data_IF_107182205393
#
_entry.id   IF_107182205393
#
_cell.length_a   1.000
_cell.length_b   1.000
_cell.length_c   1.000
_cell.angle_alpha   90.00
_cell.angle_beta   90.00
_cell.angle_gamma   90.00
#
_symmetry.space_group_name_H-M   'P 1'
#
loop_
_entity.id
_entity.type
_entity.pdbx_description
1 polymer ?
#
# COMPACT_ATOMS: atom_id res chain seq x y z
N UNK A 1 49.32 40.15 -53.14
CA UNK A 1 50.73 40.62 -52.72
C UNK A 1 51.58 39.80 -51.99
N UNK A 2 51.88 38.49 -52.44
CA UNK A 2 53.24 38.17 -51.93
C UNK A 2 53.26 37.91 -50.50
N UNK A 3 53.87 36.48 -50.30
CA UNK A 3 54.38 35.87 -48.94
C UNK A 3 55.83 35.94 -48.56
N UNK A 4 56.20 35.75 -47.37
CA UNK A 4 57.39 34.99 -47.12
C UNK A 4 57.23 34.79 -45.92
N UNK A 5 57.95 33.77 -45.08
CA UNK A 5 58.85 32.64 -44.69
C UNK A 5 59.41 33.44 -43.63
N UNK A 6 60.01 32.81 -42.42
CA UNK A 6 60.10 31.43 -42.16
C UNK A 6 60.34 30.91 -40.78
N UNK A 7 60.50 29.90 -39.79
CA UNK A 7 61.48 29.44 -39.00
C UNK A 7 61.06 29.05 -37.64
N UNK A 8 61.02 27.65 -37.43
CA UNK A 8 61.18 26.71 -36.36
C UNK A 8 62.26 26.73 -35.58
N UNK A 9 62.68 26.56 -34.40
CA UNK A 9 63.13 24.87 -34.09
C UNK A 9 62.12 24.52 -33.07
N UNK A 10 62.62 23.28 -33.02
CA UNK A 10 61.93 22.25 -32.07
C UNK A 10 62.46 21.82 -30.92
N UNK A 11 62.23 21.56 -29.43
CA UNK A 11 63.32 20.98 -28.58
C UNK A 11 61.95 20.03 -27.97
N UNK A 12 62.19 18.54 -27.77
CA UNK A 12 61.08 17.86 -26.66
C UNK A 12 61.98 17.36 -25.15
N UNK A 13 61.36 17.52 -24.81
CA UNK A 13 61.81 17.53 -23.29
C UNK A 13 60.65 16.64 -22.20
N UNK A 14 60.50 15.65 -22.20
CA UNK A 14 60.00 14.81 -21.13
C UNK A 14 60.53 15.06 -19.28
N UNK A 15 59.68 15.24 -19.09
CA UNK A 15 59.64 14.59 -17.27
C UNK A 15 58.33 14.68 -16.11
N UNK A 16 57.71 13.74 -15.81
CA UNK A 16 56.85 13.83 -15.31
C UNK A 16 56.52 14.46 -13.30
N UNK A 17 55.46 14.42 -13.42
CA UNK A 17 55.05 14.67 -12.16
C UNK A 17 54.12 14.17 -11.76
N UNK A 18 53.94 13.72 -10.94
CA UNK A 18 52.56 12.55 -9.94
C UNK A 18 51.71 13.70 -9.21
N UNK A 19 50.34 13.90 -10.18
CA UNK A 19 49.25 14.77 -9.51
C UNK A 19 48.68 13.40 -8.32
N UNK A 20 48.33 13.21 -7.50
CA UNK A 20 48.01 12.44 -6.63
C UNK A 20 46.46 13.04 -6.23
N UNK A 21 46.08 11.55 -7.16
CA UNK A 21 44.44 11.87 -6.89
C UNK A 21 44.25 11.48 -5.35
N UNK A 22 43.22 12.37 -4.65
CA UNK A 22 42.89 12.17 -3.49
C UNK A 22 41.62 11.87 -3.86
N UNK A 23 41.12 10.21 -3.86
CA UNK A 23 40.08 9.49 -3.89
C UNK A 23 39.54 9.14 -2.43
N UNK A 24 38.68 10.56 -2.46
CA UNK A 24 38.23 10.33 -1.08
C UNK A 24 36.90 9.30 -1.59
N UNK A 25 37.19 8.09 -0.68
CA UNK A 25 36.10 6.87 -1.12
C UNK A 25 34.66 7.56 -0.19
N UNK A 26 33.71 7.66 -1.01
CA UNK A 26 32.08 7.93 0.19
C UNK A 26 32.36 6.54 0.75
N UNK A 27 32.30 6.74 2.37
CA UNK A 27 32.01 5.48 3.53
C UNK A 27 30.80 4.87 2.93
N UNK A 28 30.98 3.44 2.62
CA UNK A 28 29.86 2.89 2.19
C UNK A 28 28.34 3.17 3.72
N UNK A 29 27.65 4.28 3.42
CA UNK A 29 26.47 3.66 4.13
C UNK A 29 25.96 2.43 4.11
N UNK A 30 26.25 1.61 5.38
CA UNK A 30 25.28 0.78 5.48
C UNK A 30 23.73 1.07 4.96
N UNK A 31 24.03 0.53 4.59
CA UNK A 31 22.12 0.24 3.88
C UNK A 31 21.45 -0.56 4.89
N UNK A 32 20.98 0.08 5.57
CA UNK A 32 19.66 -0.98 6.71
C UNK A 32 18.96 -1.45 6.09
N UNK A 33 19.28 -2.66 5.23
CA UNK A 33 18.23 -3.95 5.23
C UNK A 33 17.33 -3.83 5.89
N UNK A 34 16.17 -3.15 5.39
CA UNK A 34 14.74 -4.03 6.11
C UNK A 34 14.73 -5.48 5.90
N UNK A 35 14.79 -5.90 6.74
CA UNK A 35 14.50 -7.65 7.14
C UNK A 35 13.17 -7.92 5.76
N UNK A 36 13.87 -8.66 4.74
CA UNK A 36 12.89 -9.25 4.01
C UNK A 36 11.55 -9.66 4.70
N UNK A 37 10.33 -9.22 4.77
CA UNK A 37 9.25 -9.82 5.90
C UNK A 37 8.95 -11.69 5.09
N UNK A 38 9.58 -12.49 5.93
CA UNK A 38 8.93 -13.93 6.03
C UNK A 38 7.59 -14.02 5.34
N UNK A 39 7.01 -15.02 5.26
CA UNK A 39 5.67 -15.61 4.52
C UNK A 39 4.54 -14.73 5.47
N UNK A 40 3.96 -13.92 4.27
CA UNK A 40 3.03 -13.66 4.63
C UNK A 40 1.79 -14.63 5.93
N UNK A 41 1.52 -14.13 7.08
CA UNK A 41 0.34 -14.76 7.70
C UNK A 41 -0.43 -15.42 6.76
N UNK A 42 -1.42 -14.31 6.39
CA UNK A 42 -2.60 -14.34 5.44
C UNK A 42 -2.19 -13.82 3.86
N UNK A 43 -2.47 -14.45 2.68
CA UNK A 43 -2.92 -13.33 1.57
C UNK A 43 -4.30 -13.34 1.23
N UNK A 44 -4.64 -12.25 0.69
CA UNK A 44 -6.11 -12.15 0.39
C UNK A 44 -6.24 -11.17 -1.39
N UNK A 45 -6.48 -12.45 -2.22
CA UNK A 45 -6.60 -12.04 -3.96
C UNK A 45 -7.79 -11.41 -4.25
N UNK A 46 -7.84 -10.13 -4.54
CA UNK A 46 -9.18 -9.94 -4.89
C UNK A 46 -9.63 -9.74 -5.93
N UNK A 47 -10.65 -10.20 -6.50
CA UNK A 47 -11.55 -10.73 -7.45
C UNK A 47 -12.95 -9.73 -8.14
N UNK A 48 -13.40 -9.47 -9.45
CA UNK A 48 -14.34 -9.08 -9.55
C UNK A 48 -15.39 -10.23 -9.32
N UNK A 49 -16.36 -9.88 -8.55
CA UNK A 49 -17.96 -10.49 -8.30
C UNK A 49 -18.15 -10.03 -9.91
N UNK A 50 -19.39 -10.99 -10.23
CA UNK A 50 -20.02 -11.55 -11.26
C UNK A 50 -20.97 -9.70 -12.26
N UNK A 51 -20.68 -8.86 -11.05
CA UNK A 51 -21.22 -7.39 -11.43
C UNK A 51 -20.43 -6.07 -11.51
N UNK A 52 -19.42 -6.18 -12.31
CA UNK A 52 -18.19 -5.31 -12.27
C UNK A 52 -17.85 -4.16 -11.38
N UNK A 53 -18.73 -4.25 -9.96
CA UNK A 53 -18.27 -2.90 -9.26
C UNK A 53 -17.75 -3.85 -7.75
N UNK A 54 -18.71 -4.89 -7.65
CA UNK A 54 -18.45 -5.89 -6.49
C UNK A 54 -17.69 -6.51 -6.53
N UNK A 55 -16.25 -6.97 -5.23
CA UNK A 55 -15.36 -7.71 -4.95
C UNK A 55 -15.55 -9.18 -4.54
N UNK A 56 -14.55 -9.88 -4.72
CA UNK A 56 -14.66 -11.20 -3.54
C UNK A 56 -13.16 -11.38 -3.19
N UNK A 57 -13.29 -11.77 -1.83
CA UNK A 57 -11.78 -11.84 -1.39
C UNK A 57 -11.61 -13.43 -1.34
N UNK A 58 -10.43 -13.84 -1.98
CA UNK A 58 -10.13 -15.30 -2.17
C UNK A 58 -8.79 -14.93 -1.28
N UNK A 59 -9.08 -16.03 0.14
CA UNK A 59 -8.14 -15.66 1.47
C UNK A 59 -7.37 -17.48 1.38
N UNK A 60 -5.88 -17.33 1.44
CA UNK A 60 -5.24 -17.80 1.53
C UNK A 60 -4.17 -17.58 2.65
N UNK A 61 -3.66 -19.32 3.44
CA UNK A 61 -2.41 -18.95 4.22
C UNK A 61 -1.05 -19.40 3.48
N UNK A 62 0.25 -19.82 4.34
CA UNK A 62 0.83 -20.45 3.82
C UNK A 62 0.80 -22.02 3.65
N UNK A 63 -0.18 -22.83 4.73
CA UNK A 63 -0.91 -24.04 4.38
C UNK A 63 -1.68 -25.04 4.02
N UNK A 64 -2.86 -23.49 3.24
CA UNK A 64 -4.12 -23.99 2.86
C UNK A 64 -4.44 -23.45 1.52
N UNK A 65 -5.38 -23.93 0.50
CA UNK A 65 -5.59 -24.02 -0.42
C UNK A 65 -6.78 -22.44 -0.63
N UNK A 66 -6.57 -21.45 -1.59
CA UNK A 66 -7.47 -20.62 -1.76
C UNK A 66 -8.84 -20.43 -1.56
N UNK A 67 -9.78 -20.04 -0.58
CA UNK A 67 -10.84 -19.96 -0.60
C UNK A 67 -11.75 -18.72 -0.50
N UNK A 68 -13.28 -18.67 -1.20
CA UNK A 68 -13.24 -17.39 -0.78
C UNK A 68 -14.35 -16.86 0.65
N UNK A 69 -13.89 -16.33 1.16
CA UNK A 69 -13.83 -15.64 2.30
C UNK A 69 -14.93 -14.62 2.73
N UNK A 70 -14.87 -13.71 1.77
CA UNK A 70 -15.81 -12.30 2.22
C UNK A 70 -16.24 -11.63 0.33
N UNK A 71 -17.71 -11.35 0.52
CA UNK A 71 -18.14 -10.63 -0.65
C UNK A 71 -17.94 -8.76 0.15
N UNK A 72 -17.34 -8.00 -1.29
CA UNK A 72 -17.10 -6.60 -0.84
C UNK A 72 -18.45 -5.60 -1.81
N UNK A 73 -19.06 -5.37 -1.38
CA UNK A 73 -20.27 -4.44 -2.04
C UNK A 73 -19.57 -2.86 -1.87
N UNK A 74 -19.74 -2.77 -3.19
CA UNK A 74 -19.04 -1.31 -3.46
C UNK A 74 -20.42 -0.18 -4.19
N UNK A 75 -20.57 1.26 -3.61
CA UNK A 75 -21.87 1.71 -3.82
C UNK A 75 -21.40 3.62 -3.67
N UNK A 76 -22.07 4.24 -5.55
CA UNK A 76 -21.71 5.41 -5.39
C UNK A 76 -22.46 6.21 -4.79
N UNK A 77 -23.22 5.53 -3.89
CA UNK A 77 -24.60 6.36 -4.04
C UNK A 77 -24.40 7.21 -2.45
N UNK A 78 -24.46 8.78 -2.48
CA UNK A 78 -24.70 9.63 -1.34
C UNK A 78 -25.23 9.30 -0.22
N UNK A 79 -24.21 9.20 1.00
CA UNK A 79 -25.72 8.91 2.18
C UNK A 79 -25.36 7.80 2.26
N UNK A 80 -24.82 6.99 1.67
CA UNK A 80 -24.56 5.17 2.10
C UNK A 80 -23.14 5.00 2.60
N UNK A 81 -23.21 3.70 2.99
CA UNK A 81 -22.03 3.87 3.12
C UNK A 81 -21.02 2.98 1.16
N UNK A 82 -19.72 3.37 1.07
CA UNK A 82 -19.40 3.38 -0.05
C UNK A 82 -18.36 1.55 -0.22
N UNK A 83 -18.38 1.39 0.80
CA UNK A 83 -17.59 0.16 0.93
C UNK A 83 -18.45 -0.36 2.14
N UNK A 84 -19.15 -2.15 1.98
CA UNK A 84 -19.52 -2.94 2.53
C UNK A 84 -18.75 -4.21 3.13
N UNK A 85 -18.14 -4.22 4.06
CA UNK A 85 -17.83 -5.95 3.75
C UNK A 85 -18.93 -7.19 4.47
N UNK A 86 -18.65 -8.07 3.83
CA UNK A 86 -19.66 -9.58 3.84
C UNK A 86 -18.85 -10.81 4.37
N UNK A 87 -19.45 -11.84 5.39
CA UNK A 87 -18.16 -12.99 5.43
C UNK A 87 -19.01 -13.68 4.57
N UNK A 88 -18.36 -14.73 3.55
CA UNK A 88 -18.77 -15.50 2.57
C UNK A 88 -19.24 -14.88 1.19
N UNK A 89 -19.41 -15.69 0.43
CA UNK A 89 -19.36 -15.40 -0.98
C UNK A 89 -20.37 -14.83 -1.71
N UNK A 90 -21.57 -13.86 -0.85
CA UNK A 90 -22.68 -13.29 -1.26
C UNK A 90 -22.90 -12.04 -0.51
N UNK A 91 -23.94 -11.11 -1.28
CA UNK A 91 -24.08 -9.77 -0.93
C UNK A 91 -25.19 -9.98 0.68
N UNK A 92 -25.84 -11.64 0.69
CA UNK A 92 -26.37 -11.91 1.58
C UNK A 92 -25.74 -12.34 3.32
N UNK A 93 -24.57 -12.49 3.14
CA UNK A 93 -23.89 -12.89 3.82
C UNK A 93 -23.74 -11.64 5.14
N UNK A 94 -23.38 -12.16 6.69
CA UNK A 94 -23.03 -11.34 7.74
C UNK A 94 -22.41 -10.18 7.37
N UNK A 95 -22.94 -8.97 7.30
CA UNK A 95 -22.14 -7.41 7.36
C UNK A 95 -21.21 -7.84 8.89
N UNK A 96 -20.24 -7.39 8.76
CA UNK A 96 -18.69 -7.19 9.35
C UNK A 96 -18.43 -5.66 9.51
N UNK A 97 -18.50 -4.88 8.30
CA UNK A 97 -17.63 -3.78 8.55
C UNK A 97 -18.44 -2.47 7.35
N UNK A 98 -18.18 -1.39 7.56
CA UNK A 98 -18.22 -0.07 6.69
C UNK A 98 -17.77 0.91 6.48
N UNK A 99 -17.26 0.95 5.11
CA UNK A 99 -16.96 2.45 5.27
C UNK A 99 -17.61 3.72 4.48
N UNK A 100 -17.81 4.72 5.12
CA UNK A 100 -18.55 5.84 4.96
C UNK A 100 -17.02 7.17 4.38
N UNK A 101 -17.01 7.34 2.62
CA UNK A 101 -16.44 8.64 2.36
C UNK A 101 -16.57 9.91 2.73
N UNK A 102 -16.07 10.65 4.08
CA UNK A 102 -16.55 11.82 4.56
C UNK A 102 -16.95 13.15 3.52
N UNK A 103 -18.09 13.58 3.42
CA UNK A 103 -18.12 14.67 2.26
C UNK A 103 -17.04 15.70 2.47
N UNK A 104 -16.53 16.11 1.25
CA UNK A 104 -15.81 17.31 1.43
C UNK A 104 -14.00 17.43 2.36
N UNK A 105 -13.98 16.43 2.27
CA UNK A 105 -12.63 15.64 2.80
C UNK A 105 -12.05 14.43 2.45
N UNK A 106 -10.91 14.21 2.70
CA UNK A 106 -10.41 12.78 1.86
C UNK A 106 -10.39 11.95 3.20
N UNK A 107 -11.11 12.23 4.39
CA UNK A 107 -11.23 11.37 5.84
C UNK A 107 -12.21 10.50 4.74
N UNK A 108 -12.38 9.04 5.98
CA UNK A 108 -12.96 8.06 5.55
C UNK A 108 -13.47 7.63 7.09
N UNK A 109 -14.65 7.01 7.23
CA UNK A 109 -15.11 6.58 8.89
C UNK A 109 -15.76 5.18 8.86
N UNK A 110 -14.87 4.84 9.32
CA UNK A 110 -14.63 3.23 9.33
C UNK A 110 -15.60 2.70 10.53
N UNK A 111 -16.59 1.92 9.72
CA UNK A 111 -17.82 1.18 11.35
C UNK A 111 -17.31 -0.14 11.51
N UNK A 112 -17.69 -0.98 12.24
CA UNK A 112 -17.84 -2.45 12.74
C UNK A 112 -18.71 -2.31 13.88
N UNK A 113 -19.21 -3.72 14.17
CA UNK A 113 -20.07 -4.11 15.16
C UNK A 113 -21.55 -4.63 14.33
N UNK A 114 -22.46 -5.44 15.03
CA UNK A 114 -23.40 -6.30 15.11
C UNK A 114 -24.58 -6.12 14.16
N UNK A 115 -24.26 -4.44 13.76
CA UNK A 115 -25.72 -4.05 13.01
C UNK A 115 -24.80 -2.81 12.07
N UNK A 116 -23.67 -3.15 11.61
CA UNK A 116 -22.42 -1.76 11.06
C UNK A 116 -23.27 -0.47 10.26
N UNK A 117 -24.52 -1.08 9.85
CA UNK A 117 -25.22 0.27 8.87
C UNK A 117 -26.23 0.75 9.86
N UNK A 118 -26.39 0.55 11.11
CA UNK A 118 -26.91 1.47 12.08
C UNK A 118 -26.06 1.91 12.22
N UNK A 119 -26.18 3.34 12.17
CA UNK A 119 -25.05 4.34 12.69
C UNK A 119 -25.15 4.95 14.03
N UNK A 120 -26.11 4.58 15.18
CA UNK A 120 -26.13 4.71 16.17
C UNK A 120 -25.71 3.95 17.17
N UNK A 121 -25.40 2.70 16.63
CA UNK A 121 -24.69 1.61 17.44
C UNK A 121 -23.44 1.11 17.07
N UNK A 122 -23.39 1.50 16.12
CA UNK A 122 -21.82 1.02 15.31
C UNK A 122 -20.67 2.06 16.12
N UNK A 123 -19.60 1.61 16.57
CA UNK A 123 -17.82 2.33 16.85
C UNK A 123 -17.65 2.76 15.66
N UNK A 124 -17.14 4.01 15.80
CA UNK A 124 -16.65 4.36 13.86
C UNK A 124 -15.04 4.69 14.77
N UNK A 125 -14.59 4.62 13.87
CA UNK A 125 -12.91 4.79 13.55
C UNK A 125 -13.32 5.92 12.70
N UNK A 126 -12.14 6.69 13.14
CA UNK A 126 -11.79 7.65 11.62
C UNK A 126 -10.45 7.07 10.86
N UNK A 127 -10.15 7.17 9.73
CA UNK A 127 -8.95 6.77 9.10
C UNK A 127 -8.68 8.63 8.39
N UNK A 128 -7.62 8.76 9.36
CA UNK A 128 -7.43 10.13 8.40
C UNK A 128 -6.75 10.73 7.57
N UNK A 129 -7.05 11.55 6.65
CA UNK A 129 -5.89 11.76 5.66
C UNK A 129 -5.03 12.89 6.18
N UNK A 130 -3.98 12.51 6.14
CA UNK A 130 -2.63 13.32 7.33
C UNK A 130 -1.65 14.13 6.12
N UNK A 131 -1.94 13.93 4.99
CA UNK A 131 -0.72 14.24 3.66
C UNK A 131 -2.10 15.15 2.79
N UNK A 132 -1.73 16.13 2.43
CA UNK A 132 -2.03 17.17 1.30
C UNK A 132 -2.49 16.52 -0.30
N UNK A 133 -1.41 15.53 -0.61
CA UNK A 133 -2.03 14.80 -1.53
C UNK A 133 -2.15 13.84 -1.98
N UNK A 134 -3.07 13.08 -0.36
CA UNK A 134 -3.94 11.96 0.01
C UNK A 134 -3.09 10.33 -0.01
N UNK A 135 -1.79 11.05 0.04
CA UNK A 135 -1.08 9.67 -0.37
C UNK A 135 -0.80 9.14 1.17
N UNK A 136 -1.14 9.56 2.53
CA UNK A 136 -1.05 9.22 4.00
C UNK A 136 -2.36 8.98 4.46
N UNK A 137 -2.79 8.12 5.12
CA UNK A 137 -3.86 7.61 6.01
C UNK A 137 -3.39 7.06 7.67
N UNK A 138 -4.13 8.06 8.70
CA UNK A 138 -3.44 7.36 9.89
C UNK A 138 -4.79 6.87 10.34
N UNK A 139 -4.70 5.72 11.14
CA UNK A 139 -5.76 5.40 12.06
C UNK A 139 -5.08 4.55 13.67
N UNK A 140 -5.70 5.11 14.04
CA UNK A 140 -5.90 4.45 15.67
C UNK A 140 -6.89 3.54 15.42
N UNK A 141 -6.18 2.53 16.25
CA UNK A 141 -6.99 0.68 16.15
C UNK A 141 -6.67 0.41 17.90
N UNK A 142 -7.79 0.42 18.19
CA UNK A 142 -8.27 -0.58 19.77
C UNK A 142 -7.74 -2.18 19.47
N UNK A 143 -6.91 -2.75 20.08
CA UNK A 143 -6.19 -4.18 20.60
C UNK A 143 -6.59 -4.19 22.09
N UNK A 144 -7.67 -4.75 22.43
CA UNK A 144 -8.48 -4.68 23.93
C UNK A 144 -8.21 -3.83 24.55
N UNK A 145 -7.02 -3.41 25.33
CA UNK A 145 -7.00 -3.17 26.93
C UNK A 145 -5.51 -1.64 26.05
N UNK A 146 -5.19 -1.98 25.02
CA UNK A 146 -3.92 -1.55 24.36
C UNK A 146 -4.43 -0.34 22.84
N UNK A 147 -3.56 0.73 22.52
CA UNK A 147 -4.73 1.00 21.31
C UNK A 147 -3.04 1.23 20.80
N UNK A 148 -3.30 1.38 19.21
CA UNK A 148 -1.94 1.41 18.44
C UNK A 148 -2.26 2.05 17.05
N UNK A 149 -1.58 3.17 16.90
CA UNK A 149 -1.59 4.13 15.94
C UNK A 149 -1.02 3.12 14.54
N UNK A 150 -1.64 3.23 13.06
CA UNK A 150 -1.03 2.55 11.97
C UNK A 150 -1.09 3.62 11.16
N UNK A 151 -0.41 3.48 9.56
CA UNK A 151 -0.19 4.62 8.70
C UNK A 151 -0.27 3.70 7.43
N UNK A 152 -1.09 3.70 6.82
CA UNK A 152 -1.21 3.58 5.27
C UNK A 152 -0.61 4.41 4.21
N UNK A 153 0.67 4.16 3.52
CA UNK A 153 1.25 4.56 3.28
C UNK A 153 0.79 4.37 1.50
N UNK A 154 0.56 5.57 0.68
CA UNK A 154 1.13 4.45 -1.06
C UNK A 154 2.93 4.42 -1.31
N UNK A 155 2.72 4.05 -2.23
CA UNK A 155 3.97 3.22 -2.24
C UNK A 155 4.13 2.38 -3.99
N UNK A 156 5.56 2.76 -4.54
CA UNK A 156 5.98 2.44 -5.42
C UNK A 156 6.67 0.38 -5.45
N UNK A 157 7.17 0.55 -3.91
CA UNK A 157 7.68 -0.88 -3.52
C UNK A 157 6.99 -1.59 -2.29
N UNK A 158 5.90 -2.50 -3.07
CA UNK A 158 5.15 -2.82 -2.22
C UNK A 158 5.93 -4.22 -1.53
N UNK A 159 6.60 -4.82 -2.32
CA UNK A 159 7.54 -5.60 -1.80
C UNK A 159 8.80 -5.13 -0.49
N UNK A 160 8.95 -4.32 -0.30
CA UNK A 160 9.93 -3.43 0.16
C UNK A 160 11.06 -3.62 -0.44
N UNK A 161 11.42 -3.93 -1.40
CA UNK A 161 12.45 -3.62 -2.45
C UNK A 161 13.03 -2.03 -2.46
N UNK A 162 14.45 -1.88 -2.62
CA UNK A 162 15.03 -0.66 -2.74
C UNK A 162 14.36 -0.10 -4.53
N UNK A 163 14.44 -1.00 -5.63
CA UNK A 163 14.03 -1.04 -6.72
C UNK A 163 12.68 -1.08 -7.12
N UNK A 164 11.80 -0.35 -7.14
CA UNK A 164 10.62 -0.36 -7.86
C UNK A 164 10.60 -0.90 -9.15
N UNK A 165 10.23 -1.76 -9.74
CA UNK A 165 9.79 -2.34 -11.23
C UNK A 165 8.95 -1.43 -12.24
N UNK A 166 9.56 -1.32 -13.46
CA UNK A 166 8.88 0.20 -13.95
C UNK A 166 7.35 -0.41 -14.32
N UNK A 167 6.85 -1.60 -13.97
CA UNK A 167 5.48 -1.53 -13.66
C UNK A 167 4.82 -1.33 -12.64
N UNK A 168 5.93 -1.15 -11.05
CA UNK A 168 5.49 -0.74 -10.21
C UNK A 168 5.54 0.60 -9.86
N UNK A 169 6.45 1.40 -10.74
CA UNK A 169 6.11 3.02 -10.64
C UNK A 169 4.91 3.32 -11.88
N UNK A 170 4.36 2.59 -12.54
CA UNK A 170 3.39 2.79 -13.33
C UNK A 170 1.79 2.82 -12.54
N UNK A 171 2.07 1.92 -11.39
CA UNK A 171 1.21 1.11 -10.63
C UNK A 171 0.19 2.54 -10.17
N UNK A 172 -1.37 3.08 -10.50
CA UNK A 172 -1.77 3.77 -9.88
C UNK A 172 -2.33 3.86 -7.95
N UNK A 173 -2.30 2.60 -7.50
CA UNK A 173 -2.07 2.24 -5.94
C UNK A 173 -1.33 1.14 -5.55
N UNK A 174 -0.11 0.90 -4.94
CA UNK A 174 0.20 0.18 -4.09
C UNK A 174 0.10 1.00 -2.60
N UNK A 175 -0.07 0.45 -1.75
CA UNK A 175 -0.20 0.83 -0.18
C UNK A 175 0.72 0.03 0.23
N UNK A 176 1.29 0.46 1.80
CA UNK A 176 1.70 -0.11 2.61
C UNK A 176 1.03 0.27 3.66
N UNK A 177 0.94 -0.78 5.09
CA UNK A 177 0.72 -0.49 6.46
C UNK A 177 1.62 -0.48 7.25
N UNK A 178 2.06 0.24 8.10
CA UNK A 178 3.01 -0.05 8.69
C UNK A 178 2.77 0.91 10.24
N UNK A 179 3.34 0.20 11.44
CA UNK A 179 3.15 0.40 12.81
C UNK A 179 3.56 2.19 12.88
N UNK A 180 2.95 3.01 13.53
CA UNK A 180 3.88 4.46 13.17
C UNK A 180 5.02 4.73 14.39
N UNK A 181 4.70 3.62 15.44
CA UNK A 181 5.55 3.86 16.90
C UNK A 181 6.72 2.91 16.14
N UNK A 182 6.71 1.81 15.70
CA UNK A 182 7.98 1.63 15.25
C UNK A 182 8.23 0.78 13.75
N UNK A 183 7.34 1.21 13.12
CA UNK A 183 8.07 1.67 10.97
C UNK A 183 7.89 -0.14 10.88
N UNK A 184 7.33 -0.98 11.60
CA UNK A 184 7.35 -2.11 11.56
C UNK A 184 5.92 -2.41 10.24
N UNK A 185 6.46 -3.20 9.27
CA UNK A 185 5.65 -3.19 8.60
C UNK A 185 4.70 -4.46 8.79
N UNK A 186 3.16 -3.99 8.40
CA UNK A 186 2.07 -4.96 8.81
C UNK A 186 1.26 -5.67 7.75
N UNK A 187 1.14 -5.00 6.51
CA UNK A 187 0.36 -5.07 5.81
C UNK A 187 0.96 -4.23 4.44
N UNK A 188 0.11 -5.05 3.13
CA UNK A 188 0.30 -4.43 1.68
C UNK A 188 -0.39 -4.38 0.97
N UNK A 189 -0.69 -3.88 0.03
CA UNK A 189 -1.76 -3.91 -1.27
C UNK A 189 -0.98 -3.57 -2.53
N UNK A 190 -1.31 -4.32 -3.57
CA UNK A 190 -0.65 -5.11 -4.22
C UNK A 190 -1.52 -4.72 -5.53
N UNK A 191 -1.91 -3.92 -6.05
CA UNK A 191 -2.83 -3.43 -7.45
C UNK A 191 -2.05 -4.30 -8.47
N UNK A 192 -2.74 -4.72 -9.21
CA UNK A 192 -2.52 -6.12 -10.51
C UNK A 192 -3.40 -4.77 -11.86
N UNK A 193 -3.81 -3.84 -11.65
CA UNK A 193 -4.43 -3.63 -13.10
C UNK A 193 -3.60 -3.04 -13.88
N UNK A 194 -3.89 -3.99 -15.11
CA UNK A 194 -3.08 -3.90 -16.31
C UNK A 194 -2.07 -5.43 -16.40
N UNK A 195 -2.38 -6.22 -15.80
CA UNK A 195 -2.13 -7.38 -15.95
C UNK A 195 -2.94 -8.69 -15.92
N UNK A 196 -4.12 -8.36 -15.05
CA UNK A 196 -5.44 -9.24 -15.36
C UNK A 196 -6.88 -8.36 -15.31
N UNK A 197 -7.56 -8.80 -15.98
CA UNK A 197 -8.96 -8.28 -15.70
C UNK A 197 -9.71 -8.88 -14.84
N UNK A 198 -9.17 -10.17 -14.58
CA UNK A 198 -10.05 -10.45 -13.45
C UNK A 198 -9.52 -10.87 -11.89
N UNK A 199 -8.20 -9.89 -11.44
CA UNK A 199 -7.68 -9.69 -10.36
C UNK A 199 -7.15 -8.59 -10.64
N UNK A 200 -7.80 -7.56 -9.24
CA UNK A 200 -7.81 -6.52 -9.08
C UNK A 200 -6.15 -5.97 -8.15
N UNK A 201 -5.99 -6.84 -7.91
CA UNK A 201 -4.70 -6.90 -6.33
C UNK A 201 -4.59 -8.01 -5.06
N UNK A 202 -3.88 -8.00 -4.54
CA UNK A 202 -3.48 -8.64 -3.90
C UNK A 202 -2.77 -7.86 -2.34
N UNK A 203 -3.86 -8.51 -1.01
CA UNK A 203 -3.70 -8.15 0.01
C UNK A 203 -2.92 -9.06 0.80
N UNK A 204 -1.52 -8.57 1.19
CA UNK A 204 -0.77 -9.56 2.04
C UNK A 204 -0.37 -8.97 3.55
N UNK A 205 -1.27 -9.34 4.29
CA UNK A 205 -1.03 -9.22 6.03
C UNK A 205 0.15 -10.51 6.73
N UNK A 206 1.18 -9.62 7.65
CA UNK A 206 1.77 -10.65 8.60
C UNK A 206 1.74 -10.43 9.75
N UNK A 207 1.33 -9.37 10.46
CA UNK A 207 0.80 -9.57 11.51
C UNK A 207 0.15 -10.28 12.23
N UNK A 208 0.42 -11.07 13.09
CA UNK A 208 -0.52 -11.70 13.92
C UNK A 208 -0.76 -11.71 14.96
N UNK A 209 -2.17 -11.13 15.31
CA UNK A 209 -2.53 -10.26 16.65
C UNK A 209 -3.29 -11.66 17.35
N UNK A 210 -3.60 -12.39 16.77
CA UNK A 210 -4.50 -14.01 17.10
C UNK A 210 -5.94 -13.36 17.26
N UNK A 211 -6.63 -12.21 16.89
CA UNK A 211 -7.92 -11.16 16.84
C UNK A 211 -8.35 -11.09 15.38
N UNK A 212 -9.46 -11.68 14.60
CA UNK A 212 -9.83 -11.15 13.48
C UNK A 212 -10.29 -9.99 13.51
N UNK A 213 -10.52 -9.61 14.93
CA UNK A 213 -11.02 -7.39 14.20
C UNK A 213 -9.77 -7.43 13.41
N UNK A 214 -8.63 -7.74 14.12
CA UNK A 214 -7.37 -6.30 13.06
C UNK A 214 -7.10 -7.10 11.22
N UNK A 215 -8.01 -8.22 11.38
CA UNK A 215 -7.61 -8.77 9.95
C UNK A 215 -8.92 -8.06 9.51
N UNK A 216 -10.19 -7.97 9.80
CA UNK A 216 -11.25 -7.71 9.48
C UNK A 216 -10.97 -5.68 8.99
N UNK A 217 -10.34 -4.84 10.31
CA UNK A 217 -10.08 -3.63 9.82
C UNK A 217 -8.89 -3.54 8.99
N UNK A 218 -7.66 -4.10 8.88
CA UNK A 218 -6.61 -4.26 7.88
C UNK A 218 -7.35 -4.29 6.18
N UNK A 219 -8.58 -5.32 5.95
CA UNK A 219 -8.86 -5.85 4.79
C UNK A 219 -10.09 -4.27 4.45
N UNK A 220 -10.92 -3.83 5.49
CA UNK A 220 -11.60 -2.89 5.09
C UNK A 220 -11.31 -1.56 4.88
N UNK A 221 -9.92 -0.83 5.80
CA UNK A 221 -9.31 0.12 5.43
C UNK A 221 -8.37 -0.09 4.07
N UNK A 222 -8.13 -1.34 3.68
CA UNK A 222 -7.66 -1.37 2.41
C UNK A 222 -8.23 -0.74 1.49
N UNK A 223 -9.70 -2.03 1.58
CA UNK A 223 -10.85 -1.81 0.00
C UNK A 223 -11.04 -0.31 0.37
N UNK A 224 -11.23 0.19 1.29
CA UNK A 224 -11.81 2.20 1.17
C UNK A 224 -11.30 2.81 0.40
N UNK A 225 -9.94 2.44 1.13
CA UNK A 225 -8.40 3.28 0.36
C UNK A 225 -8.40 3.11 -1.29
N UNK A 226 -8.57 1.51 -1.63
CA UNK A 226 -8.83 1.28 -3.20
C UNK A 226 -9.57 1.54 -4.14
N UNK A 227 -11.11 1.77 -3.06
CA UNK A 227 -12.50 2.38 -3.71
C UNK A 227 -12.59 3.65 -3.88
N UNK A 228 -12.02 4.38 -3.05
CA UNK A 228 -11.61 5.86 -2.94
C UNK A 228 -10.73 6.60 -4.37
N UNK A 229 -9.54 5.57 -4.36
CA UNK A 229 -8.87 6.29 -5.59
C UNK A 229 -9.37 5.80 -6.90
N UNK A 230 -10.64 5.23 -6.78
CA UNK A 230 -11.19 4.86 -7.72
C UNK A 230 -12.18 5.85 -8.28
N UNK A 231 -12.32 7.08 -7.40
CA UNK A 231 -13.27 8.14 -7.37
C UNK A 231 -12.98 9.38 -7.51
N UNK A 232 -11.61 9.45 -7.53
CA UNK A 232 -10.87 10.34 -7.37
C UNK A 232 -10.15 10.68 -8.85
#
# INVERSE_FOLDING_TARGET
MAAKASSTPKMEGSSEAPIAISNTSPALVESTVVPEPGEPLREYRITYASKHRDYLLHMSTPTSKSEITHYVGNSNAIGKPAVKIRLGETKEGRLVGVAIFVPLSNNIDIGFGDDPENLSTTTWERLENISISANTYRLKVGLGESSRTVLWKRTHSPDGSSEASIFSKMSMLHLKLVDEATGKLLATYTNHIGLSWKNKGTIKIWENTGDEAWIQTVLLTALALIERNVRM
#
